data_IF_317032496336
#
_entry.id   IF_317032496336
#
_cell.length_a   1.000
_cell.length_b   1.000
_cell.length_c   1.000
_cell.angle_alpha   90.00
_cell.angle_beta   90.00
_cell.angle_gamma   90.00
#
_symmetry.space_group_name_H-M   'P 1'
#
loop_
_entity.id
_entity.type
_entity.pdbx_description
1 polymer ?
#
# COMPACT_ATOMS: atom_id res chain seq x y z
N UNK A 1 20.16 -1.52 27.56
CA UNK A 1 20.27 -0.14 28.16
C UNK A 1 20.83 0.15 26.20
N UNK A 2 20.38 0.90 25.64
CA UNK A 2 20.83 1.09 23.82
C UNK A 2 21.77 2.54 24.32
N UNK A 3 23.30 2.19 24.30
CA UNK A 3 24.62 2.91 24.15
C UNK A 3 24.58 4.23 23.23
N UNK A 4 25.29 4.79 23.66
CA UNK A 4 25.95 6.09 22.81
C UNK A 4 26.42 5.65 21.19
N UNK A 5 27.86 4.08 21.71
CA UNK A 5 27.96 3.88 20.77
C UNK A 5 27.20 3.13 19.57
N UNK A 6 26.23 3.10 19.43
CA UNK A 6 25.27 2.77 18.29
C UNK A 6 24.99 4.04 17.13
N UNK A 7 25.50 5.05 17.46
CA UNK A 7 25.02 6.41 16.96
C UNK A 7 26.21 6.21 15.85
N UNK A 8 25.44 6.08 14.24
CA UNK A 8 26.34 5.51 13.37
C UNK A 8 26.93 7.05 12.68
N UNK A 9 25.75 8.02 12.49
CA UNK A 9 25.58 9.04 11.67
C UNK A 9 24.62 10.31 12.67
N UNK A 10 25.61 11.57 13.16
CA UNK A 10 24.81 12.46 13.76
C UNK A 10 24.78 13.86 13.11
N UNK A 11 23.64 14.47 12.81
CA UNK A 11 23.51 15.92 12.38
C UNK A 11 23.01 16.66 13.74
N UNK A 12 23.66 17.57 13.58
CA UNK A 12 23.53 19.10 15.02
C UNK A 12 23.19 20.15 14.01
N UNK A 13 22.15 20.70 14.32
CA UNK A 13 21.53 22.36 13.89
C UNK A 13 22.49 22.65 12.41
N UNK A 14 22.08 21.42 11.32
CA UNK A 14 22.52 21.82 9.96
C UNK A 14 21.69 22.73 9.21
N UNK A 15 22.58 24.18 8.52
CA UNK A 15 21.59 24.83 7.99
C UNK A 15 22.87 25.15 6.33
N UNK A 16 21.43 24.76 5.65
CA UNK A 16 22.41 24.67 4.24
C UNK A 16 21.29 25.55 3.23
N UNK A 17 21.61 26.80 2.27
CA UNK A 17 20.79 27.14 1.21
C UNK A 17 21.67 26.53 -0.30
N UNK A 18 21.27 26.35 -1.47
CA UNK A 18 21.52 26.51 -2.49
C UNK A 18 22.16 28.06 -3.09
N UNK A 19 23.05 28.47 -3.53
CA UNK A 19 23.23 29.95 -4.27
C UNK A 19 21.90 30.27 -4.68
N UNK A 20 21.70 31.70 -4.39
CA UNK A 20 20.39 32.79 -5.32
C UNK A 20 19.46 31.75 -4.28
N UNK A 21 19.18 31.23 -3.23
CA UNK A 21 18.32 30.76 -2.76
C UNK A 21 17.75 31.69 -1.60
N UNK A 22 16.13 32.09 -1.53
CA UNK A 22 16.09 32.99 0.02
C UNK A 22 16.08 32.23 1.26
N UNK A 23 15.26 31.09 1.01
CA UNK A 23 15.05 29.96 2.27
C UNK A 23 15.86 28.97 2.36
N UNK A 24 16.25 28.55 3.38
CA UNK A 24 17.21 27.29 3.83
C UNK A 24 16.33 26.17 3.24
N UNK A 25 17.28 24.87 2.45
CA UNK A 25 17.11 23.74 2.38
C UNK A 25 16.93 22.69 3.40
N UNK A 26 18.02 23.13 4.41
CA UNK A 26 18.34 22.50 5.46
C UNK A 26 18.27 23.68 6.56
N UNK A 27 17.63 23.60 7.41
CA UNK A 27 17.05 24.57 8.63
C UNK A 27 17.31 24.58 9.88
N UNK A 28 18.41 24.21 10.80
CA UNK A 28 18.63 24.22 11.68
C UNK A 28 18.03 22.00 12.33
N UNK A 29 18.41 21.55 11.13
CA UNK A 29 18.41 20.11 11.04
C UNK A 29 19.25 19.39 11.97
N UNK A 30 18.26 18.91 13.29
CA UNK A 30 19.30 17.75 13.53
C UNK A 30 18.74 16.29 14.23
N UNK A 31 19.30 15.20 13.92
CA UNK A 31 18.77 13.89 13.91
C UNK A 31 20.21 13.13 14.68
N UNK A 32 19.80 11.82 14.38
CA UNK A 32 20.40 10.48 15.22
C UNK A 32 20.66 9.19 14.01
N UNK A 33 21.41 8.78 13.64
CA UNK A 33 21.29 7.50 13.05
C UNK A 33 21.90 6.68 13.69
N UNK A 34 21.00 5.31 14.04
CA UNK A 34 22.05 4.60 14.67
C UNK A 34 22.51 3.14 13.23
N UNK A 35 23.28 2.51 14.07
CA UNK A 35 23.66 1.11 13.17
C UNK A 35 22.65 0.76 12.48
N UNK A 36 22.69 -0.24 11.84
CA UNK A 36 22.15 -1.39 11.30
C UNK A 36 20.85 -0.91 10.87
N UNK A 37 20.08 0.66 11.14
CA UNK A 37 18.55 0.27 11.00
C UNK A 37 18.45 0.85 9.49
N UNK A 38 17.02 0.24 8.85
CA UNK A 38 16.58 0.78 8.11
C UNK A 38 15.57 2.21 8.59
N UNK A 39 15.93 3.15 7.50
CA UNK A 39 15.41 4.41 7.56
C UNK A 39 14.49 5.08 6.68
N UNK A 40 13.32 5.61 7.05
CA UNK A 40 12.36 5.72 5.33
C UNK A 40 12.63 7.44 5.46
N UNK A 41 13.07 8.23 4.51
CA UNK A 41 13.05 9.18 5.06
C UNK A 41 12.12 10.00 4.07
N UNK A 42 11.15 10.45 4.74
CA UNK A 42 9.74 11.25 4.22
C UNK A 42 9.52 12.45 4.04
N UNK A 43 8.49 13.02 3.01
CA UNK A 43 8.20 14.51 3.38
C UNK A 43 7.92 15.42 1.77
N UNK A 44 7.50 16.02 1.58
CA UNK A 44 7.20 16.74 0.13
C UNK A 44 8.33 17.02 -0.73
N UNK A 45 8.44 17.10 -2.10
CA UNK A 45 9.55 17.47 -2.53
C UNK A 45 9.55 18.79 -2.30
N UNK A 46 11.23 18.86 -2.21
CA UNK A 46 11.75 20.46 -1.70
C UNK A 46 11.98 20.81 -0.18
N UNK A 47 11.74 19.35 0.93
CA UNK A 47 11.38 19.04 2.11
C UNK A 47 12.90 19.34 3.01
N UNK A 48 14.05 19.32 1.65
CA UNK A 48 15.49 19.01 2.73
C UNK A 48 15.84 17.95 2.18
N UNK A 49 15.22 16.63 2.15
CA UNK A 49 15.69 14.99 1.80
C UNK A 49 17.29 14.59 1.59
N UNK A 50 17.14 15.15 0.28
CA UNK A 50 18.47 15.32 -0.95
C UNK A 50 19.51 16.03 -0.22
N UNK A 51 18.77 16.99 -0.41
CA UNK A 51 20.25 18.11 0.56
C UNK A 51 21.06 17.42 1.48
N UNK A 52 19.87 16.62 2.90
CA UNK A 52 20.47 16.22 4.09
C UNK A 52 21.28 15.08 3.50
N UNK A 53 21.11 14.07 2.02
CA UNK A 53 21.74 12.97 1.73
C UNK A 53 23.09 13.66 1.11
N UNK A 54 23.14 14.69 0.53
CA UNK A 54 24.59 15.34 -0.29
C UNK A 54 25.20 15.71 0.80
N UNK A 55 24.82 16.02 2.10
CA UNK A 55 25.17 16.57 3.45
C UNK A 55 26.61 15.44 3.58
N UNK A 56 25.39 14.19 3.93
CA UNK A 56 26.11 12.74 4.26
C UNK A 56 27.16 12.40 3.58
N UNK A 57 27.35 12.65 2.53
CA UNK A 57 28.33 11.93 1.65
C UNK A 57 29.53 13.17 1.39
N UNK A 58 29.57 14.46 2.07
CA UNK A 58 29.90 15.26 1.77
C UNK A 58 30.36 16.05 0.52
N UNK A 59 28.95 15.57 -0.51
CA UNK A 59 29.16 16.36 -1.67
C UNK A 59 28.99 18.02 -1.53
N UNK A 60 27.95 18.20 -0.42
CA UNK A 60 27.29 19.40 -0.04
C UNK A 60 28.13 19.96 1.45
N UNK A 61 28.77 20.69 2.01
CA UNK A 61 29.31 21.30 3.24
C UNK A 61 28.20 22.46 4.15
N UNK A 62 27.66 22.12 4.99
CA UNK A 62 26.38 22.60 5.48
C UNK A 62 27.58 24.10 5.51
N UNK A 63 26.82 25.45 5.78
CA UNK A 63 26.49 26.34 6.03
C UNK A 63 27.20 26.38 7.92
N UNK A 64 26.66 26.01 8.43
CA UNK A 64 26.36 25.92 9.70
C UNK A 64 25.88 24.89 10.11
N UNK A 65 26.02 24.50 11.78
CA UNK A 65 25.65 23.30 12.16
C UNK A 65 27.10 21.99 11.98
N UNK A 66 27.19 20.82 12.44
CA UNK A 66 28.31 19.57 12.31
C UNK A 66 27.57 18.66 12.10
N UNK A 67 28.23 17.85 11.02
CA UNK A 67 27.99 16.49 11.20
C UNK A 67 29.06 15.52 11.31
N UNK A 68 28.54 14.53 12.38
CA UNK A 68 29.57 13.72 12.97
C UNK A 68 29.27 11.95 12.71
N UNK A 69 30.30 11.50 12.12
CA UNK A 69 30.46 9.90 11.85
C UNK A 69 31.04 9.08 12.32
N UNK A 70 30.71 8.19 12.97
CA UNK A 70 31.18 7.75 14.35
C UNK A 70 31.66 8.33 15.42
N UNK A 71 30.94 9.68 15.69
CA UNK A 71 31.19 10.19 17.17
C UNK A 71 32.35 11.53 16.48
N UNK A 72 32.57 11.28 15.33
CA UNK A 72 34.25 12.40 15.07
C UNK A 72 33.43 13.40 13.79
N UNK A 73 33.42 14.46 13.97
CA UNK A 73 33.34 15.77 12.92
C UNK A 73 33.90 15.50 11.79
N UNK A 74 32.74 15.34 10.72
CA UNK A 74 33.30 14.89 9.31
C UNK A 74 34.45 15.85 8.73
N UNK A 75 35.44 15.37 8.18
CA UNK A 75 36.77 16.10 7.80
C UNK A 75 36.21 16.43 6.40
N UNK A 76 36.19 17.80 5.82
CA UNK A 76 35.96 18.31 4.66
C UNK A 76 37.59 18.43 3.42
N UNK A 77 38.38 17.89 4.23
CA UNK A 77 40.16 17.95 3.13
C UNK A 77 39.74 16.63 2.54
N UNK A 78 40.67 16.67 1.31
CA UNK A 78 40.39 15.44 0.02
C UNK A 78 40.40 14.00 1.08
N UNK A 79 41.37 13.81 1.69
CA UNK A 79 41.29 12.37 2.68
C UNK A 79 40.56 12.00 3.45
N UNK A 80 39.86 13.14 4.41
CA UNK A 80 38.60 12.92 5.26
C UNK A 80 37.50 12.65 4.20
N UNK A 81 37.41 13.12 2.86
CA UNK A 81 35.94 12.82 2.36
C UNK A 81 36.42 11.52 0.94
N UNK A 82 37.86 11.20 1.29
CA UNK A 82 37.82 10.03 0.67
C UNK A 82 37.44 8.72 1.75
N UNK A 83 38.35 9.01 2.74
CA UNK A 83 37.62 8.00 3.73
C UNK A 83 35.96 8.19 4.35
N UNK A 84 35.22 9.14 3.90
CA UNK A 84 33.73 9.17 4.63
C UNK A 84 32.88 8.38 3.30
N UNK A 85 33.76 8.95 2.10
CA UNK A 85 32.91 8.26 0.61
C UNK A 85 32.91 6.83 0.84
N UNK A 86 33.65 5.99 1.03
CA UNK A 86 34.61 4.66 0.89
C UNK A 86 33.50 3.91 2.33
N UNK A 87 32.81 4.59 2.77
CA UNK A 87 32.10 4.01 3.78
C UNK A 87 30.61 4.97 4.12
N UNK A 88 29.99 5.89 3.42
CA UNK A 88 29.02 6.28 3.06
C UNK A 88 28.82 6.44 1.86
N UNK A 89 27.71 5.60 1.12
CA UNK A 89 27.34 5.78 -0.67
C UNK A 89 26.22 6.34 -0.45
N UNK A 90 25.98 6.63 -2.09
CA UNK A 90 24.53 7.25 -2.16
C UNK A 90 24.43 6.57 -3.70
N UNK A 91 23.04 6.44 -3.54
CA UNK A 91 22.39 5.82 -5.02
C UNK A 91 21.02 7.53 -5.50
N UNK A 92 21.77 7.99 -6.87
CA UNK A 92 21.11 9.00 -7.15
C UNK A 92 19.40 8.35 -7.84
N UNK A 93 18.17 9.03 -6.89
CA UNK A 93 17.01 9.34 -8.17
C UNK A 93 17.15 8.72 -9.73
N UNK A 94 18.12 9.48 -10.28
CA UNK A 94 18.42 9.56 -11.69
C UNK A 94 19.74 8.45 -11.89
N UNK A 95 19.94 7.13 -12.45
CA UNK A 95 21.14 6.70 -12.98
C UNK A 95 21.63 7.11 -13.47
N UNK A 96 21.44 7.84 -14.68
CA UNK A 96 22.19 8.50 -15.66
C UNK A 96 23.26 9.89 -15.13
N UNK A 97 22.91 10.39 -14.08
CA UNK A 97 23.62 11.21 -12.86
C UNK A 97 24.88 10.62 -12.61
N UNK A 98 25.12 8.96 -12.63
CA UNK A 98 25.74 8.24 -11.24
C UNK A 98 26.40 7.90 -12.56
N UNK A 99 25.99 6.69 -13.45
CA UNK A 99 26.88 5.77 -14.58
C UNK A 99 27.36 6.86 -15.35
N UNK A 100 28.59 6.69 -15.52
CA UNK A 100 29.41 7.29 -16.76
C UNK A 100 30.57 6.52 -17.19
N UNK A 101 30.67 5.18 -17.28
CA UNK A 101 31.80 4.53 -17.46
C UNK A 101 31.38 3.97 -18.99
N UNK A 102 32.37 3.32 -19.53
CA UNK A 102 31.92 2.46 -21.26
C UNK A 102 31.24 1.55 -21.29
N UNK A 103 31.49 0.61 -20.35
CA UNK A 103 30.74 -0.93 -19.67
C UNK A 103 30.42 -0.76 -18.29
N UNK A 104 29.55 -1.74 -17.88
CA UNK A 104 29.15 -2.02 -16.48
C UNK A 104 30.59 -2.79 -15.95
N UNK A 105 31.29 -3.46 -15.85
CA UNK A 105 32.12 -3.99 -15.54
C UNK A 105 33.26 -2.97 -14.99
N UNK A 106 33.37 -1.50 -16.06
CA UNK A 106 34.27 -0.78 -15.90
C UNK A 106 33.60 -0.20 -14.36
N UNK A 107 32.02 0.26 -14.77
CA UNK A 107 31.57 1.37 -13.75
C UNK A 107 31.84 0.71 -12.11
N UNK A 108 31.37 -1.28 -12.29
CA UNK A 108 31.54 -1.24 -10.64
C UNK A 108 32.85 -1.31 -10.73
N UNK A 109 34.31 -1.17 -11.07
CA UNK A 109 35.58 -1.02 -10.92
C UNK A 109 35.46 0.19 -10.74
N UNK A 110 35.02 0.91 -10.50
CA UNK A 110 35.71 2.39 -10.85
C UNK A 110 36.02 2.87 -8.97
N UNK A 111 34.56 2.90 -8.39
CA UNK A 111 34.68 3.23 -7.00
C UNK A 111 35.77 2.52 -6.27
N UNK A 112 36.11 0.97 -5.78
CA UNK A 112 37.20 0.11 -5.64
C UNK A 112 38.10 0.34 -5.91
N UNK A 113 38.63 0.87 -7.39
CA UNK A 113 39.86 0.92 -7.74
C UNK A 113 40.59 2.09 -7.03
N UNK A 114 39.68 3.22 -6.91
CA UNK A 114 40.31 4.64 -6.29
C UNK A 114 40.31 4.26 -4.70
N UNK A 115 39.72 3.22 -4.48
CA UNK A 115 39.95 2.84 -2.86
C UNK A 115 41.92 2.84 -3.05
N UNK A 116 41.79 2.02 -3.52
CA UNK A 116 43.74 1.82 -3.62
C UNK A 116 43.72 0.54 -2.96
N UNK A 117 42.64 -0.23 -3.51
CA UNK A 117 42.98 -1.85 -2.93
C UNK A 117 43.50 -2.68 -4.44
N UNK A 118 44.70 -3.53 -4.29
CA UNK A 118 45.15 -4.41 -5.50
C UNK A 118 44.03 -4.63 -6.76
N UNK A 119 44.66 -4.40 -7.55
CA UNK A 119 43.49 -5.16 -8.73
C UNK A 119 42.62 -6.54 -8.57
N UNK A 120 43.40 -7.53 -7.95
CA UNK A 120 43.22 -8.90 -7.84
C UNK A 120 41.72 -8.99 -6.84
N UNK A 121 41.99 -7.62 -5.67
CA UNK A 121 41.12 -8.29 -4.66
C UNK A 121 39.98 -7.15 -5.30
N UNK A 122 40.46 -6.23 -6.20
CA UNK A 122 39.03 -5.69 -6.55
C UNK A 122 38.61 -6.46 -7.75
N UNK A 123 38.94 -7.28 -8.52
CA UNK A 123 38.58 -8.00 -9.12
C UNK A 123 37.45 -9.13 -8.84
N UNK A 124 38.42 -9.70 -7.71
CA UNK A 124 37.11 -10.77 -6.72
C UNK A 124 36.06 -9.74 -6.26
N UNK A 125 35.96 -8.76 -5.90
CA UNK A 125 35.01 -8.08 -5.52
C UNK A 125 33.64 -7.60 -6.20
N UNK A 126 34.13 -7.20 -7.78
CA UNK A 126 33.68 -6.98 -8.86
C UNK A 126 32.81 -8.04 -8.84
N UNK A 127 33.15 -9.15 -9.39
CA UNK A 127 32.73 -10.65 -9.78
C UNK A 127 31.65 -10.96 -9.07
N UNK A 128 31.79 -11.02 -7.49
CA UNK A 128 31.41 -11.05 -6.22
C UNK A 128 30.14 -10.10 -6.30
N UNK A 129 29.97 -8.95 -6.42
CA UNK A 129 29.28 -7.98 -6.60
C UNK A 129 27.91 -8.15 -8.00
N UNK A 130 28.84 -8.56 -9.19
CA UNK A 130 28.41 -8.68 -10.17
C UNK A 130 27.32 -9.93 -10.36
N UNK A 131 27.79 -11.31 -9.44
CA UNK A 131 26.82 -11.93 -9.28
C UNK A 131 25.74 -12.52 -8.44
N UNK A 132 26.25 -11.87 -7.38
CA UNK A 132 24.92 -11.56 -6.38
C UNK A 132 24.13 -10.55 -6.91
N UNK A 133 24.28 -9.68 -7.77
CA UNK A 133 23.17 -8.85 -8.30
C UNK A 133 22.88 -9.45 -9.55
N UNK A 134 23.29 -10.51 -9.85
CA UNK A 134 22.34 -11.14 -11.24
C UNK A 134 22.77 -9.97 -12.35
N UNK A 135 24.17 -9.71 -12.92
CA UNK A 135 24.51 -8.78 -13.45
C UNK A 135 24.98 -8.89 -14.58
N UNK A 136 25.70 -10.70 -14.39
CA UNK A 136 26.51 -11.22 -15.51
C UNK A 136 25.89 -11.50 -16.46
N UNK A 137 24.90 -11.20 -17.18
CA UNK A 137 24.06 -11.41 -18.49
C UNK A 137 24.51 -10.10 -19.09
N UNK A 138 24.75 -9.24 -18.74
CA UNK A 138 24.85 -7.64 -19.30
C UNK A 138 26.30 -7.13 -18.88
N UNK A 139 27.13 -7.85 -18.14
CA UNK A 139 27.92 -7.04 -17.42
C UNK A 139 29.22 -5.95 -18.63
N UNK A 140 29.49 -6.75 -19.95
CA UNK A 140 30.20 -6.19 -20.83
C UNK A 140 29.05 -4.93 -21.88
N UNK A 141 27.54 -4.97 -20.91
CA UNK A 141 27.36 -4.01 -22.32
C UNK A 141 27.56 -2.95 -21.73
N UNK A 142 27.57 -1.44 -22.94
CA UNK A 142 27.89 -0.43 -22.45
C UNK A 142 26.62 0.33 -21.50
N UNK A 143 26.65 1.00 -19.94
CA UNK A 143 26.12 1.80 -19.32
C UNK A 143 24.99 2.44 -19.89
N UNK A 144 25.18 2.93 -21.18
CA UNK A 144 24.03 4.23 -21.65
C UNK A 144 23.16 2.90 -22.22
N UNK A 145 23.34 2.02 -23.07
CA UNK A 145 22.26 0.79 -23.52
C UNK A 145 21.47 -0.21 -22.34
N UNK A 146 21.51 0.28 -21.23
CA UNK A 146 21.01 -0.68 -20.24
C UNK A 146 19.56 0.02 -20.42
N UNK A 147 18.66 -0.61 -19.78
CA UNK A 147 17.07 -0.50 -19.41
C UNK A 147 17.20 0.27 -17.85
N UNK A 148 16.18 1.43 -17.63
CA UNK A 148 16.05 1.30 -16.14
C UNK A 148 16.12 0.72 -14.78
N UNK A 149 15.52 -0.30 -15.01
CA UNK A 149 16.11 -1.29 -13.74
C UNK A 149 17.29 -1.58 -13.88
N UNK A 150 18.41 -2.34 -15.14
CA UNK A 150 19.52 -2.47 -15.35
C UNK A 150 20.87 -1.31 -15.06
N UNK A 151 20.45 -0.29 -15.46
CA UNK A 151 20.97 1.01 -14.52
C UNK A 151 20.85 1.12 -13.53
N UNK A 152 19.50 1.40 -12.64
CA UNK A 152 19.59 1.00 -11.10
C UNK A 152 20.03 0.11 -10.21
N UNK A 153 20.23 -1.24 -11.12
CA UNK A 153 20.93 -2.20 -10.73
C UNK A 153 22.85 -1.76 -10.32
N UNK A 154 22.81 -1.32 -11.52
CA UNK A 154 24.60 -1.46 -11.49
C UNK A 154 24.89 0.00 -10.58
N UNK A 155 24.04 0.69 -10.86
CA UNK A 155 24.13 2.09 -10.18
C UNK A 155 24.04 1.94 -7.76
N UNK A 156 23.29 0.71 -8.09
CA UNK A 156 23.72 0.10 -6.70
C UNK A 156 24.57 -1.20 -6.57
N UNK A 157 25.26 -1.52 -7.48
CA UNK A 157 26.92 -2.92 -7.14
C UNK A 157 27.87 -1.67 -7.63
N UNK A 158 28.23 -0.32 -8.15
CA UNK A 158 28.51 0.46 -7.89
C UNK A 158 29.18 0.87 -6.52
N UNK A 159 28.21 1.36 -5.64
CA UNK A 159 28.43 1.18 -4.35
C UNK A 159 28.78 0.56 -3.25
N UNK A 160 27.55 -0.86 -3.54
CA UNK A 160 28.26 -1.92 -2.73
C UNK A 160 29.09 -2.39 -2.79
N UNK A 161 29.98 -2.90 -3.76
CA UNK A 161 31.36 -3.48 -4.11
C UNK A 161 32.42 -2.51 -3.26
N UNK A 162 32.17 -1.13 -2.66
CA UNK A 162 33.32 -1.00 -1.69
C UNK A 162 32.92 -0.92 0.16
N UNK A 163 32.22 -2.04 -0.01
CA UNK A 163 31.19 -2.36 1.66
C UNK A 163 31.12 -1.33 2.33
N UNK A 164 30.21 -0.26 1.95
CA UNK A 164 30.16 0.75 2.88
C UNK A 164 28.99 0.41 4.06
N UNK A 165 29.80 1.49 5.06
CA UNK A 165 28.60 1.34 6.47
C UNK A 165 27.10 1.84 6.47
N UNK A 166 26.17 3.21 5.51
CA UNK A 166 25.56 3.40 5.43
C UNK A 166 25.64 3.76 3.50
N UNK A 167 24.41 2.94 3.20
CA UNK A 167 23.70 3.16 1.72
C UNK A 167 22.69 4.41 2.03
N UNK A 168 22.87 5.03 0.90
CA UNK A 168 21.74 5.85 0.67
C UNK A 168 21.25 5.73 -0.46
N UNK A 169 19.87 5.55 -0.49
CA UNK A 169 18.83 5.24 -1.54
C UNK A 169 17.90 6.75 -1.54
N UNK A 170 18.29 7.26 -2.52
CA UNK A 170 17.28 8.40 -3.26
C UNK A 170 16.49 7.49 -4.62
N UNK A 171 15.17 7.82 -4.29
CA UNK A 171 14.19 7.45 -4.64
C UNK A 171 14.48 6.26 -5.61
N UNK A 172 14.62 4.50 -4.91
CA UNK A 172 15.71 3.89 -5.48
C UNK A 172 14.67 3.04 -6.84
N UNK A 173 13.09 3.00 -6.07
CA UNK A 173 11.95 2.58 -7.26
C UNK A 173 11.28 3.22 -8.19
N UNK A 174 11.56 4.72 -8.11
CA UNK A 174 11.10 5.36 -9.01
C UNK A 174 11.11 4.89 -10.56
N UNK A 175 10.19 5.48 -11.28
CA UNK A 175 10.20 5.03 -12.58
C UNK A 175 10.53 3.96 -13.03
N UNK A 176 10.68 2.77 -11.75
CA UNK A 176 10.83 1.18 -12.25
C UNK A 176 9.38 0.20 -12.77
N UNK A 177 9.45 -0.24 -13.34
CA UNK A 177 7.93 -1.21 -13.35
C UNK A 177 7.96 -2.65 -12.32
N UNK A 178 6.78 -3.03 -11.76
CA UNK A 178 6.89 -3.54 -10.50
C UNK A 178 7.71 -4.86 -10.66
N UNK A 179 8.07 -5.28 -11.50
CA UNK A 179 9.28 -6.51 -11.71
C UNK A 179 10.75 -6.09 -10.90
N UNK A 180 11.12 -5.21 -11.57
CA UNK A 180 12.43 -4.45 -11.41
C UNK A 180 12.28 -3.55 -9.68
N UNK A 181 10.99 -2.86 -9.45
CA UNK A 181 10.45 -2.16 -8.22
C UNK A 181 10.65 -3.67 -6.81
N UNK A 182 10.32 -4.75 -7.66
CA UNK A 182 10.62 -5.98 -6.29
C UNK A 182 12.19 -6.30 -6.20
N UNK A 183 12.88 -6.38 -7.31
CA UNK A 183 13.93 -6.44 -7.30
C UNK A 183 15.07 -5.71 -6.44
N UNK A 184 15.19 -4.34 -6.39
CA UNK A 184 15.40 -3.50 -5.97
C UNK A 184 14.94 -3.58 -4.19
N UNK A 185 13.90 -3.74 -4.01
CA UNK A 185 13.56 -3.92 -2.67
C UNK A 185 13.71 -5.29 -2.07
N UNK A 186 13.96 -6.23 -2.89
CA UNK A 186 15.07 -7.54 -2.31
C UNK A 186 16.48 -7.32 -2.27
N UNK A 187 16.90 -6.74 -2.94
CA UNK A 187 18.79 -6.01 -2.68
C UNK A 187 18.69 -5.39 -1.59
N UNK A 188 17.52 -4.53 -1.40
CA UNK A 188 17.57 -3.57 -0.02
C UNK A 188 17.88 -4.56 1.58
N UNK A 189 16.59 -5.14 0.94
CA UNK A 189 16.40 -6.75 2.72
C UNK A 189 17.60 -7.41 2.72
N UNK A 190 18.51 -7.48 1.83
CA UNK A 190 19.82 -8.37 1.82
C UNK A 190 20.96 -7.44 2.30
N UNK A 191 20.48 -6.08 2.03
CA UNK A 191 21.81 -5.56 2.56
C UNK A 191 21.68 -5.26 4.25
N UNK A 192 20.67 -4.92 4.56
CA UNK A 192 20.28 -5.12 5.86
C UNK A 192 20.55 -5.77 6.61
N UNK A 193 20.62 -7.19 6.55
CA UNK A 193 20.21 -8.20 7.06
C UNK A 193 21.70 -8.83 6.93
N UNK A 194 22.78 -8.18 6.37
CA UNK A 194 24.07 -7.91 6.01
C UNK A 194 25.18 -6.48 6.99
N UNK A 195 23.56 -6.32 7.71
CA UNK A 195 23.93 -5.17 8.94
C UNK A 195 24.74 -3.59 8.44
N UNK A 196 23.91 -3.44 6.93
CA UNK A 196 24.75 -2.32 6.19
C UNK A 196 23.22 -1.21 6.53
N UNK A 197 23.66 0.02 7.38
CA UNK A 197 22.76 0.72 7.71
C UNK A 197 22.22 1.70 6.47
N UNK A 198 20.81 1.42 6.05
CA UNK A 198 20.01 1.82 5.02
C UNK A 198 19.38 3.47 5.14
N UNK A 199 19.46 4.11 4.61
CA UNK A 199 18.72 5.20 4.55
C UNK A 199 18.03 5.28 3.68
N UNK A 200 16.91 5.97 3.05
CA UNK A 200 15.87 5.44 1.88
C UNK A 200 14.92 6.44 1.86
N UNK A 201 14.60 7.49 1.00
CA UNK A 201 13.85 8.73 0.53
C UNK A 201 13.16 7.74 -0.48
N UNK A 202 11.66 7.81 -0.19
CA UNK A 202 10.45 7.20 -0.67
C UNK A 202 9.36 7.78 -0.35
N UNK A 203 8.07 7.81 -1.58
CA UNK A 203 7.24 8.45 -1.69
C UNK A 203 6.06 7.80 -0.91
N UNK A 204 6.51 6.26 -1.36
CA UNK A 204 5.47 5.00 -1.09
C UNK A 204 5.76 4.61 0.27
N UNK A 205 4.54 5.14 1.31
CA UNK A 205 4.02 5.16 2.59
C UNK A 205 3.67 3.84 2.89
N UNK A 206 2.83 2.74 1.87
CA UNK A 206 2.75 1.29 2.19
C UNK A 206 4.16 0.70 2.37
N UNK A 207 5.28 0.68 1.50
CA UNK A 207 6.74 0.06 1.27
C UNK A 207 7.50 0.88 2.60
N UNK A 208 7.16 2.01 2.84
CA UNK A 208 8.12 2.16 4.00
C UNK A 208 7.17 2.06 5.51
N UNK A 209 5.92 2.14 5.55
CA UNK A 209 4.92 1.38 6.67
C UNK A 209 5.72 0.10 7.08
N UNK A 210 6.05 -1.02 5.97
CA UNK A 210 6.03 -2.58 5.82
C UNK A 210 7.72 -2.75 6.08
N UNK A 211 8.52 -1.91 5.42
CA UNK A 211 9.98 -1.85 5.38
C UNK A 211 10.98 -1.27 6.47
N UNK A 212 10.68 -0.26 6.86
CA UNK A 212 11.50 0.47 7.92
C UNK A 212 11.17 0.30 9.20
N UNK A 213 12.77 0.51 10.29
CA UNK A 213 12.69 0.01 12.03
C UNK A 213 12.18 1.84 12.34
N UNK A 214 12.33 2.90 11.47
CA UNK A 214 12.10 4.00 12.06
C UNK A 214 12.14 4.74 10.50
N UNK A 215 10.52 5.77 10.80
CA UNK A 215 10.69 6.90 9.46
C UNK A 215 10.98 8.56 10.12
N UNK A 216 11.35 9.04 9.32
CA UNK A 216 11.37 10.61 9.64
C UNK A 216 10.79 11.15 8.56
N UNK A 217 10.10 12.11 9.05
CA UNK A 217 9.42 13.60 8.49
C UNK A 217 10.02 14.61 8.15
N UNK A 218 10.18 14.64 6.62
CA UNK A 218 10.99 16.36 6.47
C UNK A 218 10.03 17.33 5.93
N UNK A 219 9.92 18.26 6.84
CA UNK A 219 9.05 19.20 6.54
C UNK A 219 9.81 20.69 6.59
N UNK A 220 10.39 21.61 5.62
CA UNK A 220 10.52 22.90 5.25
C UNK A 220 12.09 22.77 6.20
N UNK A 221 13.13 22.01 5.71
CA UNK A 221 14.15 21.93 6.13
C UNK A 221 14.95 21.22 7.08
N UNK A 222 13.49 20.68 8.05
CA UNK A 222 13.90 19.91 9.44
C UNK A 222 12.99 18.71 9.45
N UNK A 223 13.42 17.87 10.53
CA UNK A 223 12.45 16.84 10.75
C UNK A 223 11.32 17.36 11.55
N UNK A 224 10.10 17.19 11.31
CA UNK A 224 8.75 17.32 11.72
C UNK A 224 8.50 16.00 12.81
N UNK A 225 8.90 14.81 12.39
CA UNK A 225 8.50 13.84 13.67
C UNK A 225 9.33 12.59 13.13
N UNK A 226 9.82 11.99 13.91
CA UNK A 226 10.97 10.75 14.08
C UNK A 226 10.10 9.52 14.75
N UNK A 227 10.20 8.62 14.71
CA UNK A 227 9.78 7.48 15.35
C UNK A 227 9.23 6.40 14.79
N UNK A 228 9.01 5.22 15.20
CA UNK A 228 8.44 4.09 14.65
C UNK A 228 7.18 4.19 13.53
N UNK A 229 6.86 3.02 12.31
CA UNK A 229 6.42 3.58 11.49
C UNK A 229 4.55 3.56 12.07
N UNK A 230 4.37 2.98 12.65
CA UNK A 230 3.20 3.30 13.48
C UNK A 230 2.88 3.97 14.21
N UNK A 231 3.72 5.05 15.00
CA UNK A 231 3.74 5.87 15.29
C UNK A 231 3.50 7.23 14.57
N UNK A 232 4.51 7.47 13.33
CA UNK A 232 4.36 8.49 12.36
C UNK A 232 3.29 8.27 11.98
N UNK A 233 2.93 7.15 11.47
CA UNK A 233 1.72 7.12 10.25
C UNK A 233 0.29 7.09 10.96
N UNK A 234 0.55 6.96 12.40
CA UNK A 234 -0.69 6.86 13.14
C UNK A 234 -0.91 8.91 13.30
N UNK A 235 0.23 9.45 13.31
CA UNK A 235 0.09 10.69 13.43
C UNK A 235 -0.87 11.34 12.27
N UNK A 236 -1.60 11.34 12.13
CA UNK A 236 -2.80 12.67 11.52
C UNK A 236 -2.36 13.84 11.01
N UNK A 237 -1.74 14.57 11.99
CA UNK A 237 -1.85 16.09 11.91
C UNK A 237 0.12 15.90 11.36
N UNK A 238 0.77 15.54 11.40
CA UNK A 238 1.91 15.32 10.88
C UNK A 238 1.92 14.92 9.21
N UNK A 239 0.94 13.67 9.02
CA UNK A 239 0.85 13.56 7.64
C UNK A 239 0.41 14.62 6.93
N UNK A 240 -0.81 15.23 7.23
CA UNK A 240 -1.51 16.21 6.92
C UNK A 240 -0.01 17.29 6.51
N UNK A 241 0.39 17.68 7.32
CA UNK A 241 1.88 19.02 7.28
C UNK A 241 2.75 18.15 6.14
N UNK A 242 3.07 17.40 5.83
CA UNK A 242 3.96 16.44 5.38
C UNK A 242 3.16 16.69 3.15
N UNK A 243 2.18 16.14 3.69
CA UNK A 243 1.04 15.76 2.37
C UNK A 243 1.65 14.46 2.34
N UNK A 244 1.36 13.23 3.18
CA UNK A 244 1.76 12.20 3.09
C UNK A 244 0.44 11.12 3.27
N UNK A 245 -0.06 10.26 2.86
CA UNK A 245 -1.09 9.91 3.03
C UNK A 245 -1.19 8.83 3.75
N UNK A 246 -2.16 8.17 4.49
CA UNK A 246 -2.26 6.83 5.64
C UNK A 246 -1.97 5.79 4.88
N UNK A 247 -0.80 4.81 5.30
CA UNK A 247 -0.76 3.35 4.59
C UNK A 247 -2.47 2.50 4.28
N UNK A 248 -2.43 1.99 3.09
CA UNK A 248 -3.44 1.41 2.95
C UNK A 248 -4.23 0.29 3.86
N UNK A 249 -3.12 -0.50 4.39
CA UNK A 249 -3.49 -1.17 5.42
C UNK A 249 -3.76 -0.58 7.03
N UNK A 250 -3.48 0.44 7.27
CA UNK A 250 -3.93 0.92 8.55
C UNK A 250 -5.63 1.64 8.24
N UNK A 251 -5.88 2.24 7.22
CA UNK A 251 -6.80 2.59 6.52
C UNK A 251 -7.62 1.66 7.01
N UNK A 252 -8.02 0.29 6.33
CA UNK A 252 -8.52 -0.47 6.23
C UNK A 252 -8.36 -1.01 7.66
N UNK A 253 -7.58 -1.22 8.76
CA UNK A 253 -7.54 -1.85 10.11
C UNK A 253 -8.31 -0.84 10.91
N UNK A 254 -8.04 0.78 10.74
CA UNK A 254 -9.19 1.40 11.47
C UNK A 254 -10.64 1.69 11.14
N UNK A 255 -10.93 1.23 9.44
CA UNK A 255 -12.10 1.06 9.18
C UNK A 255 -12.88 0.20 9.08
N UNK A 256 -12.32 -1.19 9.57
CA UNK A 256 -12.89 -2.42 10.23
C UNK A 256 -12.86 -2.02 11.81
N UNK A 257 -11.82 -1.78 12.55
CA UNK A 257 -12.28 -1.01 14.14
C UNK A 257 -13.35 -0.35 14.31
N UNK A 258 -13.75 0.70 13.47
CA UNK A 258 -14.69 1.80 13.04
C UNK A 258 -16.11 0.81 13.26
N UNK A 259 -16.14 0.21 11.96
CA UNK A 259 -17.49 -0.82 11.62
C UNK A 259 -17.69 -2.30 12.97
N UNK A 260 -16.78 -1.83 14.09
CA UNK A 260 -17.04 -2.96 15.15
C UNK A 260 -16.67 -4.32 14.33
N UNK A 261 -16.00 -4.69 12.94
CA UNK A 261 -15.27 -5.99 12.94
C UNK A 261 -14.57 -6.20 13.66
N UNK A 262 -12.99 -5.50 13.87
CA UNK A 262 -12.30 -5.92 14.74
C UNK A 262 -12.05 -5.30 15.70
N UNK A 263 -11.40 -5.46 16.75
CA UNK A 263 -11.09 -4.87 17.53
C UNK A 263 -9.75 -3.60 17.57
N UNK A 264 -10.28 -2.49 18.32
CA UNK A 264 -9.30 -1.68 18.03
C UNK A 264 -7.84 -1.58 19.18
N UNK A 265 -7.93 -2.77 19.95
CA UNK A 265 -7.40 -3.20 20.71
C UNK A 265 -5.71 -4.06 20.00
N UNK A 266 -6.18 -4.92 19.05
CA UNK A 266 -5.23 -5.69 18.01
C UNK A 266 -4.27 -4.85 18.15
N UNK A 267 -2.73 -5.25 18.00
CA UNK A 267 -2.17 -4.86 17.50
C UNK A 267 -1.73 -4.56 15.97
N UNK A 268 -1.33 -2.93 15.60
CA UNK A 268 -1.44 -2.89 14.25
C UNK A 268 -0.72 -3.60 13.28
N UNK A 269 -1.53 -3.61 12.29
CA UNK A 269 -0.78 -5.29 10.95
C UNK A 269 -0.03 -4.66 10.30
N UNK A 270 0.86 -5.40 10.30
CA UNK A 270 2.12 -4.80 8.90
C UNK A 270 1.78 -4.70 7.75
N UNK A 271 1.16 -5.52 7.14
CA UNK A 271 0.95 -5.69 5.99
C UNK A 271 -0.88 -6.32 5.47
N UNK A 272 -1.10 -6.68 4.73
CA UNK A 272 -2.17 -7.36 4.59
C UNK A 272 -2.65 -8.58 4.71
N UNK A 273 -1.48 -9.57 4.79
CA UNK A 273 -1.32 -10.58 5.15
C UNK A 273 -1.73 -10.91 6.94
N UNK A 274 -1.18 -10.39 7.54
CA UNK A 274 -1.51 -9.99 8.94
C UNK A 274 -2.91 -9.46 9.07
N UNK A 275 -3.34 -8.18 8.14
CA UNK A 275 -4.61 -8.23 8.84
C UNK A 275 -5.82 -9.17 8.26
N UNK A 276 -5.24 -9.86 6.59
CA UNK A 276 -6.12 -10.92 7.06
C UNK A 276 -6.09 -12.62 7.81
N UNK A 277 -5.37 -12.70 8.54
CA UNK A 277 -5.37 -13.38 9.40
C UNK A 277 -6.03 -12.86 10.67
N UNK A 278 -6.02 -11.75 11.22
CA UNK A 278 -6.93 -11.46 12.05
C UNK A 278 -8.65 -11.30 11.50
N UNK A 279 -9.11 -11.04 10.15
CA UNK A 279 -10.56 -11.29 9.79
C UNK A 279 -10.36 -12.84 9.96
N UNK A 280 -9.25 -13.44 9.64
CA UNK A 280 -10.03 -15.26 9.70
C UNK A 280 -10.26 -15.86 11.12
N UNK A 281 -9.37 -14.95 12.10
CA UNK A 281 -9.61 -15.66 13.52
C UNK A 281 -10.73 -14.92 14.03
N UNK A 282 -11.49 -14.19 13.68
CA UNK A 282 -12.73 -13.64 14.04
C UNK A 282 -13.52 -14.81 14.22
N UNK A 283 -13.85 -15.91 13.39
CA UNK A 283 -14.71 -17.01 13.60
C UNK A 283 -14.17 -17.85 14.66
N UNK A 284 -12.97 -18.17 14.80
CA UNK A 284 -12.40 -19.23 15.59
C UNK A 284 -12.09 -18.88 16.93
N UNK A 285 -11.94 -17.36 17.19
CA UNK A 285 -11.51 -16.78 18.36
C UNK A 285 -12.13 -15.13 18.63
N UNK A 286 -12.90 -15.23 19.71
CA UNK A 286 -13.74 -14.15 20.11
C UNK A 286 -12.69 -13.10 20.64
N UNK A 287 -11.51 -13.55 21.08
CA UNK A 287 -10.44 -12.36 20.66
C UNK A 287 -10.01 -11.28 20.04
N UNK A 288 -10.38 -11.49 18.78
CA UNK A 288 -10.02 -10.51 17.36
C UNK A 288 -11.29 -9.92 17.13
N UNK A 289 -12.55 -10.54 17.36
CA UNK A 289 -13.70 -10.05 17.11
C UNK A 289 -14.23 -8.81 17.96
N UNK A 290 -14.92 -7.99 17.07
CA UNK A 290 -15.55 -6.35 18.20
C UNK A 290 -16.84 -7.09 18.72
N UNK A 291 -17.57 -6.12 18.29
CA UNK A 291 -18.69 -6.59 19.44
C UNK A 291 -19.68 -7.41 18.19
N UNK A 292 -20.43 -8.61 18.72
CA UNK A 292 -21.06 -9.89 18.06
C UNK A 292 -22.18 -9.12 17.46
N UNK A 293 -21.94 -8.68 16.10
CA UNK A 293 -22.70 -8.17 15.15
C UNK A 293 -22.08 -8.08 13.87
N UNK A 294 -22.26 -9.25 13.29
CA UNK A 294 -22.30 -9.41 11.99
C UNK A 294 -21.63 -10.56 10.80
N UNK A 295 -22.01 -11.82 11.94
CA UNK A 295 -21.53 -13.18 11.26
C UNK A 295 -22.29 -14.25 12.00
N UNK A 296 -23.77 -13.61 12.02
CA UNK A 296 -25.22 -14.59 11.86
C UNK A 296 -24.93 -15.29 9.99
N UNK A 297 -24.60 -16.75 10.11
CA UNK A 297 -24.99 -17.56 8.69
C UNK A 297 -25.41 -16.13 8.15
N UNK A 298 -24.85 -16.14 6.76
CA UNK A 298 -25.84 -15.33 5.73
C UNK A 298 -27.13 -15.66 4.91
N UNK A 299 -27.88 -15.69 5.95
CA UNK A 299 -29.36 -16.09 5.42
C UNK A 299 -30.02 -14.96 4.13
N UNK A 300 -29.15 -15.88 2.75
CA UNK A 300 -29.80 -15.52 1.12
C UNK A 300 -31.02 -16.13 0.89
N UNK A 301 -31.56 -14.71 0.34
CA UNK A 301 -32.97 -14.65 -0.52
C UNK A 301 -33.29 -13.98 -1.93
N UNK A 302 -34.12 -14.61 -2.79
CA UNK A 302 -34.13 -14.41 -4.15
C UNK A 302 -35.52 -13.63 -4.15
N UNK A 303 -35.53 -12.40 -4.11
CA UNK A 303 -37.33 -12.00 -4.29
C UNK A 303 -37.26 -11.87 -5.82
N UNK A 304 -38.25 -12.71 -6.35
CA UNK A 304 -38.40 -13.02 -8.22
C UNK A 304 -39.87 -11.59 -7.78
N UNK A 305 -39.43 -10.74 -8.86
CA UNK A 305 -40.29 -9.72 -9.23
C UNK A 305 -41.75 -9.54 -10.11
N UNK A 306 -42.93 -10.08 -10.16
CA UNK A 306 -43.42 -10.34 -11.23
C UNK A 306 -44.66 -8.89 -11.39
N UNK A 307 -44.96 -8.46 -12.69
CA UNK A 307 -45.97 -8.09 -12.58
C UNK A 307 -47.47 -8.93 -12.33
N UNK A 308 -47.28 -9.75 -12.19
CA UNK A 308 -48.71 -10.66 -12.59
C UNK A 308 -49.66 -11.31 -13.13
N UNK A 309 -50.16 -11.91 -13.30
CA UNK A 309 -51.15 -12.92 -14.15
C UNK A 309 -52.61 -13.57 -13.24
N UNK A 310 -54.22 -12.76 -14.07
CA UNK A 310 -54.76 -13.53 -13.33
C UNK A 310 -55.46 -15.05 -13.82
N UNK A 311 -55.20 -15.50 -14.39
CA UNK A 311 -55.10 -16.65 -14.84
C UNK A 311 -54.07 -17.57 -15.09
N UNK A 312 -54.52 -18.69 -13.88
CA UNK A 312 -53.79 -19.84 -13.40
C UNK A 312 -53.22 -20.69 -14.35
N UNK A 313 -53.78 -20.77 -15.21
CA UNK A 313 -52.98 -21.77 -16.55
C UNK A 313 -51.44 -21.11 -16.77
N UNK A 314 -51.82 -19.90 -17.09
CA UNK A 314 -50.57 -18.66 -17.57
C UNK A 314 -49.54 -18.88 -16.23
N UNK A 315 -50.14 -18.72 -15.65
CA UNK A 315 -49.66 -18.40 -14.42
C UNK A 315 -48.19 -19.22 -13.92
N UNK A 316 -48.80 -20.83 -14.22
CA UNK A 316 -48.33 -22.04 -13.90
C UNK A 316 -47.03 -22.57 -14.43
N UNK A 317 -47.51 -21.71 -16.23
CA UNK A 317 -46.50 -22.31 -17.73
C UNK A 317 -45.25 -21.01 -17.62
N UNK A 318 -45.17 -20.05 -17.01
CA UNK A 318 -44.87 -18.72 -17.33
C UNK A 318 -44.34 -18.56 -15.37
N UNK A 319 -44.94 -17.83 -14.65
CA UNK A 319 -44.04 -17.34 -13.56
C UNK A 319 -43.96 -18.34 -12.85
N UNK A 320 -44.34 -19.33 -12.13
CA UNK A 320 -44.41 -20.64 -11.27
C UNK A 320 -43.27 -21.65 -12.08
N UNK A 321 -42.54 -21.36 -12.99
CA UNK A 321 -41.34 -22.27 -14.33
C UNK A 321 -40.48 -21.51 -13.72
N UNK A 322 -40.56 -19.83 -14.78
CA UNK A 322 -39.01 -19.47 -13.87
C UNK A 322 -38.83 -19.28 -12.35
N UNK A 323 -39.76 -19.32 -11.28
CA UNK A 323 -38.97 -19.73 -9.98
C UNK A 323 -38.66 -20.52 -9.91
N UNK A 324 -39.65 -22.25 -10.13
CA UNK A 324 -38.53 -23.63 -10.35
C UNK A 324 -37.37 -23.18 -10.89
N UNK A 325 -37.27 -22.46 -12.03
CA UNK A 325 -35.98 -22.98 -12.54
C UNK A 325 -35.18 -21.93 -11.56
N UNK A 326 -35.40 -20.84 -10.65
CA UNK A 326 -34.39 -19.73 -9.96
C UNK A 326 -34.02 -20.56 -9.03
N UNK A 327 -34.98 -21.47 -8.33
CA UNK A 327 -35.05 -22.47 -7.04
C UNK A 327 -33.55 -23.81 -7.30
N UNK A 328 -33.66 -23.64 -8.57
CA UNK A 328 -33.16 -24.72 -9.06
C UNK A 328 -31.48 -24.76 -8.80
N UNK A 329 -31.68 -23.41 -9.94
CA UNK A 329 -30.30 -22.76 -9.89
C UNK A 329 -29.47 -22.27 -8.99
N UNK A 330 -30.46 -21.36 -7.77
CA UNK A 330 -29.92 -21.45 -6.55
C UNK A 330 -30.60 -22.14 -4.99
N UNK A 331 -30.11 -23.49 -5.15
CA UNK A 331 -30.66 -23.99 -3.65
C UNK A 331 -30.65 -23.69 -2.37
N UNK A 332 -29.53 -22.95 -2.48
CA UNK A 332 -28.89 -22.66 -1.25
C UNK A 332 -29.58 -21.19 -0.64
N UNK A 333 -30.66 -20.44 -1.66
CA UNK A 333 -31.17 -19.23 -1.62
C UNK A 333 -32.91 -19.70 -1.31
N UNK A 334 -33.14 -19.05 -0.29
CA UNK A 334 -34.85 -18.80 -0.42
C UNK A 334 -35.21 -18.11 -1.19
N UNK A 335 -36.22 -18.82 -2.17
CA UNK A 335 -37.19 -17.93 -2.85
C UNK A 335 -38.44 -16.97 -2.60
N UNK A 336 -38.52 -15.57 -2.89
CA UNK A 336 -39.43 -15.31 -2.62
C UNK A 336 -40.53 -14.70 -3.52
N UNK A 337 -41.56 -14.35 -3.59
CA UNK A 337 -42.56 -13.90 -4.59
C UNK A 337 -42.91 -12.52 -4.27
N UNK A 338 -43.28 -11.54 -4.89
CA UNK A 338 -43.85 -10.28 -4.80
C UNK A 338 -44.03 -10.17 -6.51
N UNK A 339 -45.75 -9.39 -6.41
CA UNK A 339 -46.00 -8.39 -7.69
C UNK A 339 -46.44 -7.08 -7.46
N UNK A 340 -46.08 -6.75 -9.03
CA UNK A 340 -46.03 -5.40 -8.94
C UNK A 340 -47.90 -4.76 -8.82
N UNK A 341 -48.46 -5.76 -9.43
CA UNK A 341 -50.31 -5.70 -9.83
C UNK A 341 -50.83 -5.61 -8.85
N UNK A 342 -51.16 -4.51 -8.15
CA UNK A 342 -52.06 -4.43 -6.89
C UNK A 342 -53.98 -4.82 -6.95
N UNK A 343 -54.25 -4.81 -8.39
CA UNK A 343 -55.09 -4.62 -8.93
C UNK A 343 -55.47 -6.05 -9.35
N UNK A 344 -54.23 -7.11 -9.99
CA UNK A 344 -53.95 -8.56 -10.14
C UNK A 344 -54.16 -9.41 -8.76
N UNK A 345 -53.07 -8.75 -7.57
CA UNK A 345 -53.49 -9.15 -6.32
C UNK A 345 -55.11 -9.38 -5.64
N UNK A 346 -55.32 -8.29 -5.97
CA UNK A 346 -57.15 -8.13 -5.44
C UNK A 346 -58.01 -9.13 -6.30
N UNK A 347 -58.17 -9.10 -7.25
CA UNK A 347 -58.36 -10.35 -7.84
C UNK A 347 -58.17 -11.70 -7.47
N UNK A 348 -56.90 -12.09 -7.29
CA UNK A 348 -56.47 -13.22 -6.68
C UNK A 348 -57.28 -14.09 -5.69
N UNK A 349 -57.01 -13.04 -4.95
CA UNK A 349 -57.55 -13.03 -3.14
C UNK A 349 -59.13 -12.88 -3.03
N UNK A 350 -59.62 -12.28 -4.35
CA UNK A 350 -61.20 -12.07 -4.12
C UNK A 350 -61.60 -13.65 -4.76
N UNK A 351 -61.35 -14.18 -5.91
CA UNK A 351 -61.51 -15.23 -6.48
C UNK A 351 -61.35 -16.43 -6.49
N UNK A 352 -60.06 -16.67 -5.76
CA UNK A 352 -59.36 -17.62 -5.73
C UNK A 352 -58.72 -18.34 -4.07
N UNK A 353 -59.10 -16.81 -3.61
CA UNK A 353 -58.51 -17.16 -2.19
C UNK A 353 -56.68 -17.35 -1.95
N UNK A 354 -56.01 -16.88 -2.89
CA UNK A 354 -54.92 -16.92 -3.23
C UNK A 354 -54.14 -15.57 -3.00
N UNK A 355 -52.88 -15.65 -1.74
CA UNK A 355 -52.58 -14.39 -1.33
C UNK A 355 -50.73 -14.07 -2.12
N UNK A 356 -50.94 -12.95 -2.58
CA UNK A 356 -49.24 -12.84 -3.36
C UNK A 356 -49.36 -11.63 -2.72
N UNK A 357 -47.84 -11.68 -1.90
CA UNK A 357 -47.40 -10.30 -1.77
C UNK A 357 -47.41 -9.04 -2.54
N UNK A 358 -47.60 -8.01 -1.98
CA UNK A 358 -47.00 -6.72 -2.83
C UNK A 358 -45.42 -6.59 -2.61
N UNK A 359 -44.54 -5.81 -3.09
CA UNK A 359 -43.02 -5.71 -2.94
C UNK A 359 -42.60 -5.61 -1.61
N UNK A 360 -43.40 -4.30 -1.16
CA UNK A 360 -43.32 -4.01 0.21
C UNK A 360 -43.27 -5.10 1.57
N UNK A 361 -44.75 -6.08 1.35
CA UNK A 361 -45.01 -6.86 1.97
C UNK A 361 -43.84 -8.17 2.13
N UNK A 362 -43.86 -8.49 0.74
CA UNK A 362 -42.54 -9.90 0.78
C UNK A 362 -41.12 -8.89 1.68
N UNK A 363 -40.46 -7.63 1.03
CA UNK A 363 -39.41 -7.26 1.86
C UNK A 363 -39.25 -6.90 3.46
N UNK A 364 -40.58 -7.09 3.94
CA UNK A 364 -41.15 -7.23 5.15
C UNK A 364 -41.18 -8.52 5.83
N UNK A 365 -41.66 -9.24 5.03
CA UNK A 365 -41.52 -11.03 5.41
C UNK A 365 -40.13 -11.21 5.43
N UNK A 366 -38.81 -10.66 4.28
CA UNK A 366 -37.76 -11.51 4.05
C UNK A 366 -37.18 -10.65 5.15
N UNK A 367 -37.50 -9.69 5.66
CA UNK A 367 -36.69 -9.25 7.24
C UNK A 367 -37.29 -9.84 8.55
N UNK A 368 -38.34 -10.01 8.78
CA UNK A 368 -38.78 -11.33 9.62
C UNK A 368 -38.37 -12.46 9.60
N UNK A 369 -38.22 -13.01 8.56
CA UNK A 369 -37.33 -14.58 8.45
C UNK A 369 -35.40 -14.57 8.74
N UNK A 370 -35.13 -13.23 8.84
CA UNK A 370 -34.04 -13.28 9.32
C UNK A 370 -32.69 -13.35 8.12
N UNK A 371 -33.39 -12.89 7.13
CA UNK A 371 -32.81 -12.89 5.78
C UNK A 371 -31.82 -11.37 5.90
N UNK A 372 -30.74 -11.78 5.54
CA UNK A 372 -29.56 -10.62 5.76
C UNK A 372 -28.86 -10.10 4.07
N UNK A 373 -29.20 -11.07 3.32
CA UNK A 373 -28.72 -11.07 1.62
C UNK A 373 -30.09 -11.33 0.40
N UNK A 374 -30.29 -10.17 -0.14
CA UNK A 374 -31.25 -9.73 -0.80
C UNK A 374 -30.97 -9.63 -2.75
N UNK A 375 -31.21 -11.01 -3.44
CA UNK A 375 -31.25 -10.55 -4.85
C UNK A 375 -32.37 -10.21 -5.19
N UNK A 376 -32.99 -9.34 -5.67
CA UNK A 376 -34.04 -8.89 -6.34
C UNK A 376 -33.76 -8.87 -7.64
N UNK A 377 -34.76 -9.91 -8.27
CA UNK A 377 -34.83 -10.75 -9.87
C UNK A 377 -36.30 -10.06 -10.26
N UNK A 378 -36.30 -9.04 -11.21
CA UNK A 378 -37.73 -8.92 -11.98
C UNK A 378 -37.37 -9.82 -13.02
N UNK A 379 -38.86 -10.33 -13.33
CA UNK A 379 -39.38 -10.92 -14.17
C UNK A 379 -40.30 -9.94 -15.75
N UNK A 380 -39.86 -8.62 -15.24
CA UNK A 380 -40.68 -7.98 -16.30
C UNK A 380 -39.60 -8.05 -17.51
N UNK A 381 -40.49 -8.17 -18.54
CA UNK A 381 -39.92 -8.51 -19.74
C UNK A 381 -39.04 -6.67 -20.12
N UNK A 382 -39.57 -5.55 -19.95
CA UNK A 382 -38.69 -3.85 -20.49
C UNK A 382 -38.57 -3.49 -18.92
N UNK A 383 -37.67 -2.60 -18.89
CA UNK A 383 -37.39 -1.25 -18.38
C UNK A 383 -38.57 -0.27 -18.23
N UNK A 384 -39.14 -0.13 -17.06
CA UNK A 384 -40.36 0.83 -17.15
C UNK A 384 -40.79 1.65 -16.17
N UNK A 385 -41.76 2.11 -15.70
CA UNK A 385 -42.49 2.45 -15.03
C UNK A 385 -42.17 1.45 -13.43
N UNK A 386 -42.96 0.73 -13.55
CA UNK A 386 -43.10 -0.64 -12.91
C UNK A 386 -41.88 -1.21 -12.11
N UNK A 387 -40.73 -1.42 -12.94
CA UNK A 387 -39.32 -1.68 -12.56
C UNK A 387 -39.00 -0.31 -11.88
N UNK A 388 -39.27 0.85 -11.94
CA UNK A 388 -38.77 1.65 -10.77
C UNK A 388 -39.00 2.02 -9.70
N UNK A 389 -40.59 1.77 -9.88
CA UNK A 389 -41.46 1.56 -8.71
C UNK A 389 -41.09 0.44 -7.61
N UNK A 390 -40.82 -0.34 -8.30
CA UNK A 390 -40.26 -1.66 -7.68
C UNK A 390 -39.29 -1.50 -6.67
N UNK A 391 -38.37 -0.77 -7.60
CA UNK A 391 -36.60 -0.46 -7.23
C UNK A 391 -36.89 0.73 -5.70
N UNK A 392 -37.76 1.60 -6.06
CA UNK A 392 -38.37 2.74 -4.81
C UNK A 392 -38.81 1.75 -3.23
N UNK A 393 -39.49 0.98 -3.77
CA UNK A 393 -40.23 -0.04 -2.73
C UNK A 393 -38.99 -0.72 -2.17
N UNK A 394 -38.25 -1.77 -2.82
CA UNK A 394 -37.24 -1.95 -2.21
C UNK A 394 -36.30 -1.53 -1.48
N UNK A 395 -35.59 -0.49 -1.96
CA UNK A 395 -34.79 0.50 -1.23
C UNK A 395 -34.94 1.26 -0.38
N UNK A 396 -36.18 1.62 0.07
CA UNK A 396 -37.32 1.69 1.00
C UNK A 396 -36.17 0.79 2.54
N UNK A 397 -35.97 0.06 1.89
CA UNK A 397 -35.21 -0.97 3.00
C UNK A 397 -33.91 -1.38 3.07
N UNK A 398 -33.75 -0.33 2.32
CA UNK A 398 -31.74 -0.80 2.18
C UNK A 398 -31.18 -0.46 3.85
N UNK A 399 -31.14 -0.34 5.05
CA UNK A 399 -30.52 0.06 5.86
C UNK A 399 -30.94 -0.63 6.80
N UNK A 400 -31.96 -2.07 6.59
CA UNK A 400 -32.27 -3.36 7.31
C UNK A 400 -31.56 -4.76 6.73
N UNK A 401 -30.87 -4.53 5.42
CA UNK A 401 -29.66 -6.02 4.92
C UNK A 401 -28.42 -5.11 4.81
N UNK A 402 -27.76 -6.79 4.74
CA UNK A 402 -26.93 -6.08 4.71
C UNK A 402 -25.92 -5.75 3.02
N UNK A 403 -27.20 -6.65 2.27
CA UNK A 403 -27.16 -6.61 1.15
C UNK A 403 -28.31 -6.37 0.13
N UNK A 404 -28.55 -5.73 -1.05
CA UNK A 404 -29.40 -5.55 -1.45
C UNK A 404 -28.82 -5.15 -2.89
N UNK A 405 -28.83 -6.35 -3.93
CA UNK A 405 -28.74 -6.32 -5.40
C UNK A 405 -29.75 -6.81 -6.08
N UNK A 406 -29.69 -6.05 -7.51
CA UNK A 406 -31.00 -6.13 -8.49
C UNK A 406 -30.02 -6.96 -9.80
N UNK A 407 -30.50 -7.84 -9.86
CA UNK A 407 -30.82 -8.70 -11.96
C UNK A 407 -31.26 -7.45 -12.80
N UNK A 408 -31.00 -8.18 -13.71
CA UNK A 408 -31.53 -7.42 -15.32
C UNK A 408 -32.72 -7.57 -15.58
N UNK A 409 -34.13 -6.98 -15.99
CA UNK A 409 -34.91 -7.46 -16.67
C UNK A 409 -34.95 -8.72 -17.87
N UNK A 410 -36.03 -9.92 -17.84
CA UNK A 410 -35.89 -10.38 -18.98
C UNK A 410 -35.26 -9.90 -20.60
N UNK A 411 -35.37 -8.60 -21.16
CA UNK A 411 -35.29 -8.00 -22.04
C UNK A 411 -34.45 -6.90 -22.30
N UNK A 412 -33.35 -6.76 -21.70
CA UNK A 412 -32.42 -5.38 -21.77
C UNK A 412 -31.93 -5.36 -23.32
N UNK A 413 -32.65 -3.82 -23.77
CA UNK A 413 -32.05 -3.20 -24.96
C UNK A 413 -30.07 -3.12 -24.74
#
# INVERSE_FOLDING_TARGET
MRTNDDIILKAEDLYFSYDGEASHSLNGLSLEIRRGQKIAFMGANGSGKSTFFLCCTGIHKPQSGTLYFHGKEISYTKKGLLDLRSRVGIVFQDPDRQLFSASVYQEISFGILNLGVSEDEARREVEHVIETLEITPFRHKPTHALSGGQKKQVSIADILVMHPEIIILDEPAAALDPKHTAMVNQIVDQMTENGITVLMATHDVNYAYQWADEVMLFHEGKVLMHGTPSQVFGNQAALHATNLEKPAVLELFESLCKKGILKASLPLPKDLHTLESYIADIKTNPHYGGKKTLFTETKKAILAVSFGTSHNDTREVTIDAIERDMQNAFPDYKLYRAWTSKMIIKKLKSRDNIHVHTVKEAMEQILADGITDVVVQPTHVINGIENDLMKEDVLSFRENFHSISFGAPLLTS
#
